data_IF_987638545319
#
_entry.id   IF_987638545319
#
_cell.length_a   1.000
_cell.length_b   1.000
_cell.length_c   1.000
_cell.angle_alpha   90.00
_cell.angle_beta   90.00
_cell.angle_gamma   90.00
#
_symmetry.space_group_name_H-M   'P 1'
#
loop_
_entity.id
_entity.type
_entity.pdbx_description
1 polymer ?
#
# COMPACT_ATOMS: atom_id res chain seq x y z
N UNK A 1 7.17 -0.01 16.03
CA UNK A 1 6.95 0.58 15.06
C UNK A 1 7.73 1.04 13.63
N UNK A 2 7.29 0.96 12.79
CA UNK A 2 7.88 0.69 11.25
C UNK A 2 8.31 2.19 10.51
N UNK A 3 9.39 1.92 9.41
CA UNK A 3 10.31 2.75 8.45
C UNK A 3 8.91 2.48 7.86
N UNK A 4 8.58 3.66 7.41
CA UNK A 4 7.74 3.46 5.25
C UNK A 4 8.39 3.97 4.44
N UNK A 5 8.64 3.35 3.36
CA UNK A 5 9.28 3.73 2.29
C UNK A 5 8.49 3.11 1.21
N UNK A 6 8.25 3.96 0.50
CA UNK A 6 7.66 3.95 -1.21
C UNK A 6 8.23 3.63 -2.59
N UNK A 7 7.72 2.67 -3.01
CA UNK A 7 8.50 2.45 -4.49
C UNK A 7 7.92 3.86 -5.54
N UNK A 8 8.54 3.48 -6.52
CA UNK A 8 7.97 5.06 -7.74
C UNK A 8 7.10 4.70 -8.22
N UNK A 9 6.60 3.57 -8.25
CA UNK A 9 5.19 2.85 -8.89
C UNK A 9 4.15 3.57 -8.06
N UNK A 10 4.13 2.98 -6.60
CA UNK A 10 3.55 3.86 -5.65
C UNK A 10 3.31 4.98 -5.69
N UNK A 11 4.53 6.21 -5.67
CA UNK A 11 4.51 7.11 -5.76
C UNK A 11 3.41 8.13 -6.93
N UNK A 12 4.01 7.13 -8.22
CA UNK A 12 3.47 7.62 -9.27
C UNK A 12 1.73 7.23 -9.16
N UNK A 13 1.19 6.12 -8.72
CA UNK A 13 -0.15 5.91 -8.28
C UNK A 13 -0.55 6.66 -7.57
N UNK A 14 -0.34 7.32 -6.12
CA UNK A 14 -0.78 7.86 -5.27
C UNK A 14 -0.56 9.68 -6.13
N UNK A 15 0.23 10.11 -6.78
CA UNK A 15 0.16 11.09 -7.28
C UNK A 15 -0.45 11.25 -8.34
N UNK A 16 -0.87 10.24 -8.93
CA UNK A 16 -1.96 10.09 -10.07
C UNK A 16 -3.36 10.12 -9.81
N UNK A 17 -3.79 10.09 -8.36
CA UNK A 17 -5.35 10.23 -7.62
C UNK A 17 -5.80 11.53 -7.77
N UNK A 18 -6.63 11.43 -8.10
CA UNK A 18 -7.76 13.07 -8.40
C UNK A 18 -8.47 13.33 -7.00
N UNK A 19 -8.75 12.38 -6.34
CA UNK A 19 -9.68 12.42 -4.93
C UNK A 19 -8.70 12.82 -3.84
N UNK A 20 -8.83 14.44 -3.45
CA UNK A 20 -8.14 14.82 -2.67
C UNK A 20 -8.27 14.10 -1.27
N UNK A 21 -9.62 13.76 -1.11
CA UNK A 21 -10.02 12.98 0.29
C UNK A 21 -9.10 11.82 0.32
N UNK A 22 -9.16 10.95 -0.46
CA UNK A 22 -8.42 9.44 -0.65
C UNK A 22 -6.62 9.55 -0.65
N UNK A 23 -6.46 10.60 -1.10
CA UNK A 23 -4.88 11.25 -0.91
C UNK A 23 -4.38 11.78 0.65
N UNK A 24 -5.86 11.98 1.26
CA UNK A 24 -5.04 12.52 2.61
C UNK A 24 -5.39 11.01 3.51
N UNK A 25 -6.28 10.31 2.92
CA UNK A 25 -7.02 9.14 3.94
C UNK A 25 -5.74 8.05 3.45
N UNK A 26 -5.20 8.20 2.74
CA UNK A 26 -4.10 7.30 2.64
C UNK A 26 -2.22 8.10 3.46
N UNK A 27 -2.41 9.39 3.07
CA UNK A 27 -1.57 9.80 4.13
C UNK A 27 -1.63 9.24 5.50
N UNK A 28 -2.75 9.84 6.23
CA UNK A 28 -3.13 9.48 7.67
C UNK A 28 -2.94 7.79 7.71
N UNK A 29 -3.43 7.25 7.23
CA UNK A 29 -2.94 5.58 7.16
C UNK A 29 -1.05 4.76 7.53
N UNK A 30 -0.79 6.13 6.14
CA UNK A 30 0.45 5.33 6.31
C UNK A 30 1.19 6.77 7.74
N UNK A 31 1.26 7.61 8.18
CA UNK A 31 1.84 7.83 10.00
C UNK A 31 1.04 7.03 10.22
N UNK A 32 0.23 6.18 10.76
CA UNK A 32 -0.55 5.25 12.08
C UNK A 32 0.49 3.79 11.17
N UNK A 33 0.62 2.94 10.25
CA UNK A 33 1.89 2.52 9.91
C UNK A 33 2.74 2.57 10.67
N UNK A 34 3.28 4.27 10.61
CA UNK A 34 4.54 4.45 11.20
C UNK A 34 4.92 4.12 12.98
N UNK A 35 3.42 4.21 13.66
CA UNK A 35 3.25 4.17 14.69
C UNK A 35 2.79 2.54 15.19
N UNK A 36 3.10 1.53 14.25
CA UNK A 36 2.79 0.39 14.14
C UNK A 36 1.20 -0.34 13.59
N UNK A 37 0.76 0.58 13.45
CA UNK A 37 -0.73 0.28 13.90
C UNK A 37 -1.33 0.53 12.22
N UNK A 38 -1.05 -0.87 11.81
CA UNK A 38 -1.60 -1.46 9.90
C UNK A 38 -3.32 -1.12 9.67
N UNK A 39 -4.05 -1.14 10.88
CA UNK A 39 -5.28 -1.01 10.61
C UNK A 39 -6.25 -2.56 9.49
N UNK A 40 -7.15 -2.28 8.74
CA UNK A 40 -7.65 -3.43 7.93
C UNK A 40 -7.01 -3.64 6.86
N UNK A 41 -6.49 -5.18 7.10
CA UNK A 41 -4.96 -5.64 5.99
C UNK A 41 -5.29 -7.03 6.13
N UNK A 42 -4.76 -7.15 4.96
CA UNK A 42 -4.63 -9.13 4.53
C UNK A 42 -3.11 -9.38 3.89
N UNK A 43 -2.92 -10.55 4.00
CA UNK A 43 -2.06 -11.44 3.31
C UNK A 43 -2.49 -11.81 2.14
N UNK A 44 -1.67 -11.21 1.01
CA UNK A 44 -1.82 -11.81 -0.55
C UNK A 44 -1.46 -12.89 -0.94
N UNK A 45 -0.17 -13.29 -0.29
CA UNK A 45 0.63 -14.10 -0.53
C UNK A 45 2.41 -13.80 -0.81
N UNK A 46 2.84 -14.56 -1.07
CA UNK A 46 4.32 -13.93 -1.36
C UNK A 46 4.97 -12.74 -0.49
N UNK A 47 4.45 -12.56 0.54
CA UNK A 47 5.14 -11.93 1.39
C UNK A 47 4.09 -10.51 1.24
N UNK A 48 3.37 -10.61 0.21
CA UNK A 48 2.90 -8.65 0.48
C UNK A 48 1.26 -9.17 0.78
N UNK A 49 0.97 -8.07 1.63
CA UNK A 49 -0.04 -7.67 2.10
C UNK A 49 -1.01 -6.70 1.72
N UNK A 50 -2.05 -6.31 1.50
CA UNK A 50 -2.63 -4.90 1.23
C UNK A 50 -3.50 -4.45 2.37
N UNK A 51 -3.28 -3.49 2.53
CA UNK A 51 -4.30 -2.30 3.25
C UNK A 51 -5.30 -1.94 2.54
N UNK A 52 -6.78 -2.16 3.28
CA UNK A 52 -7.61 -1.09 2.18
C UNK A 52 -8.16 0.00 3.22
N UNK A 53 -8.78 0.84 2.26
CA UNK A 53 -9.11 2.02 2.42
C UNK A 53 -10.52 2.09 2.21
N UNK A 54 -11.52 2.17 3.07
CA UNK A 54 -12.47 2.18 2.72
C UNK A 54 -13.22 3.85 2.40
N UNK A 55 -13.02 3.94 1.23
CA UNK A 55 -13.19 5.28 0.70
C UNK A 55 -13.54 5.57 -0.63
N UNK A 56 -14.39 5.86 -1.54
CA UNK A 56 -14.69 5.83 -2.79
C UNK A 56 -14.88 4.59 -3.32
N UNK A 57 -14.01 4.00 -4.24
CA UNK A 57 -14.22 2.85 -5.02
C UNK A 57 -13.35 2.12 -4.21
N UNK A 58 -13.09 2.33 -2.91
CA UNK A 58 -12.36 1.10 -2.32
C UNK A 58 -10.65 0.91 -2.46
N UNK A 59 -10.15 1.83 -1.80
CA UNK A 59 -8.71 1.99 -2.52
C UNK A 59 -7.87 0.62 -1.21
N UNK A 60 -6.62 0.23 -2.02
CA UNK A 60 -5.87 -0.92 -1.64
C UNK A 60 -4.42 -0.33 -1.94
N UNK A 61 -3.87 -0.48 -0.67
CA UNK A 61 -2.62 -0.39 -0.68
C UNK A 61 -1.50 -1.60 -0.75
N UNK A 62 -0.50 -1.86 -1.16
CA UNK A 62 -0.30 -2.87 -1.16
C UNK A 62 1.22 -3.01 -0.78
N UNK A 63 1.66 -3.81 0.07
CA UNK A 63 3.29 -3.63 1.18
C UNK A 63 3.28 -4.55 1.28
N UNK A 64 4.80 -5.07 1.71
CA UNK A 64 6.20 -6.29 2.37
C UNK A 64 6.41 -5.37 3.54
N UNK A 65 7.01 -6.19 4.28
CA UNK A 65 7.51 -5.94 5.55
C UNK A 65 8.80 -7.04 5.49
N UNK A 66 10.21 -5.71 5.35
CA UNK A 66 11.49 -6.18 5.54
C UNK A 66 12.32 -5.99 6.90
N UNK A 67 12.65 -7.06 7.57
CA UNK A 67 13.33 -7.28 8.70
C UNK A 67 12.60 -7.10 10.10
N UNK A 68 11.09 -6.81 10.16
CA UNK A 68 10.25 -6.50 10.87
C UNK A 68 10.38 -4.86 11.49
N UNK A 69 11.03 -4.24 10.64
CA UNK A 69 10.77 -3.25 10.49
C UNK A 69 10.73 -2.08 9.51
N UNK A 70 10.73 -2.36 8.65
CA UNK A 70 10.35 -1.80 7.06
C UNK A 70 9.17 -1.88 6.42
N UNK A 71 8.47 -0.69 6.33
CA UNK A 71 7.31 -1.11 5.58
C UNK A 71 7.60 -0.76 4.29
N UNK A 72 7.42 -1.16 3.10
CA UNK A 72 7.82 -0.86 1.91
C UNK A 72 6.52 -1.10 1.21
N UNK A 73 5.52 0.13 0.85
CA UNK A 73 5.20 0.40 -0.04
C UNK A 73 4.86 0.11 -1.93
N UNK A 74 4.69 -1.09 -2.32
CA UNK A 74 5.08 -1.11 -3.65
C UNK A 74 4.44 -0.81 -4.52
N UNK A 75 2.73 -0.36 -4.30
CA UNK A 75 1.65 -0.09 -5.59
C UNK A 75 0.60 0.35 -4.88
N UNK A 76 -0.28 1.12 -5.70
CA UNK A 76 -1.88 0.68 -5.03
C UNK A 76 -2.59 0.27 -6.59
N UNK A 77 -4.06 0.26 -5.68
CA UNK A 77 -5.16 0.45 -6.90
C UNK A 77 -6.51 0.60 -5.89
N UNK A 78 -7.66 0.55 -6.66
CA UNK A 78 -9.10 0.68 -6.30
C UNK A 78 -8.81 -0.74 -6.79
N UNK A 79 -10.45 -0.85 -6.06
CA UNK A 79 -11.06 -2.73 -6.01
C UNK A 79 -11.34 -3.08 -7.21
N UNK A 80 -11.41 -2.16 -8.47
CA UNK A 80 -11.39 -2.87 -9.87
C UNK A 80 -10.27 -3.66 -10.47
N UNK A 81 -8.78 -2.46 -10.23
CA UNK A 81 -7.56 -2.94 -10.48
C UNK A 81 -7.00 -3.89 -9.65
N UNK A 82 -7.40 -4.74 -8.74
CA UNK A 82 -7.23 -5.24 -7.37
C UNK A 82 -6.04 -6.60 -8.30
N UNK A 83 -6.64 -7.31 -8.72
CA UNK A 83 -5.83 -8.28 -9.38
C UNK A 83 -4.44 -7.88 -10.27
N UNK A 84 -4.37 -6.91 -10.87
CA UNK A 84 -3.39 -6.64 -11.78
C UNK A 84 -2.65 -5.94 -10.42
N UNK A 85 -2.94 -5.11 -9.75
CA UNK A 85 -2.08 -4.56 -8.95
C UNK A 85 -1.40 -5.83 -7.91
N UNK A 86 -1.99 -6.63 -7.65
CA UNK A 86 -1.34 -8.18 -6.59
C UNK A 86 -0.51 -8.60 -7.37
N UNK A 87 -0.27 -8.55 -9.03
CA UNK A 87 0.80 -9.58 -9.35
C UNK A 87 1.64 -8.03 -9.57
N UNK A 88 1.73 -7.15 -9.49
CA UNK A 88 2.79 -5.75 -9.84
C UNK A 88 3.20 -5.96 -8.44
N UNK A 89 3.04 -5.94 -7.40
CA UNK A 89 3.26 -6.28 -5.54
C UNK A 89 4.46 -7.04 -5.91
N UNK A 90 3.77 -8.69 -6.00
CA UNK A 90 4.75 -9.11 -6.04
C UNK A 90 5.81 -9.34 -6.95
N UNK A 91 5.92 -9.06 -8.14
CA UNK A 91 7.02 -8.95 -8.83
C UNK A 91 7.89 -7.78 -8.04
N UNK A 92 7.51 -6.51 -7.76
CA UNK A 92 8.06 -5.52 -7.34
C UNK A 92 8.36 -5.85 -5.98
N UNK A 93 8.13 -6.55 -5.11
CA UNK A 93 8.65 -7.57 -3.86
C UNK A 93 9.75 -8.34 -4.34
N UNK A 94 10.04 -9.30 -5.39
CA UNK A 94 11.26 -10.17 -5.60
C UNK A 94 12.20 -9.04 -6.19
N UNK A 95 12.20 -7.71 -6.21
CA UNK A 95 13.21 -6.86 -6.68
C UNK A 95 14.27 -6.03 -5.96
N UNK A 96 13.41 -5.97 -4.75
CA UNK A 96 13.75 -5.28 -3.76
C UNK A 96 14.54 -5.79 -2.55
#
# INVERSE_FOLDING_TARGET
MFRVERTVEFESWLDGLRDRRAKEKIATRLVRVESGLLGDWKAVGDGVSEMRIDHGPGYRLYYTIRGQVIVIQLCGSDKSGQGRAITLAKELAKSI
#
